data_IF_688710778811
#
_entry.id   IF_688710778811
#
_cell.length_a   1.000
_cell.length_b   1.000
_cell.length_c   1.000
_cell.angle_alpha   90.00
_cell.angle_beta   90.00
_cell.angle_gamma   90.00
#
_symmetry.space_group_name_H-M   'P 1'
#
loop_
_entity.id
_entity.type
_entity.pdbx_description
1 polymer ?
#
# COMPACT_ATOMS: atom_id res chain seq x y z
N UNK A 1 20.12 5.10 -17.03
CA UNK A 1 19.37 3.65 -16.07
C UNK A 1 19.14 4.45 -15.07
N UNK A 2 19.86 5.01 -14.04
CA UNK A 2 19.70 5.55 -12.91
C UNK A 2 18.51 6.93 -12.63
N UNK A 3 18.10 7.21 -14.02
CA UNK A 3 17.21 8.36 -14.14
C UNK A 3 15.82 7.59 -14.35
N UNK A 4 15.58 6.81 -14.64
CA UNK A 4 14.63 5.54 -14.72
C UNK A 4 14.05 4.96 -13.38
N UNK A 5 15.04 5.05 -12.54
CA UNK A 5 15.01 4.28 -10.78
C UNK A 5 14.48 5.60 -10.31
N UNK A 6 14.98 6.90 -10.72
CA UNK A 6 14.61 8.18 -9.89
C UNK A 6 13.28 8.13 -10.22
N UNK A 7 13.30 8.74 -11.43
CA UNK A 7 11.48 8.75 -12.21
C UNK A 7 10.28 8.03 -11.54
N UNK A 8 10.86 6.60 -11.04
CA UNK A 8 9.56 5.68 -10.98
C UNK A 8 9.72 6.34 -9.32
N UNK A 9 10.82 6.39 -8.53
CA UNK A 9 10.83 6.56 -6.99
C UNK A 9 9.49 8.34 -6.95
N UNK A 10 10.00 8.65 -7.75
CA UNK A 10 9.15 10.30 -7.37
C UNK A 10 7.88 10.06 -7.71
N UNK A 11 7.45 9.59 -9.13
CA UNK A 11 6.03 9.18 -9.23
C UNK A 11 5.34 8.26 -8.22
N UNK A 12 6.13 7.31 -7.24
CA UNK A 12 5.60 6.47 -6.29
C UNK A 12 5.25 7.28 -4.94
N UNK A 13 5.97 8.17 -4.95
CA UNK A 13 6.25 9.13 -3.93
C UNK A 13 4.94 10.26 -3.86
N UNK A 14 4.42 11.07 -5.46
CA UNK A 14 3.81 11.59 -5.22
C UNK A 14 2.33 11.28 -5.44
N UNK A 15 2.24 9.48 -5.64
CA UNK A 15 1.01 8.82 -5.62
C UNK A 15 1.30 8.37 -4.32
N UNK A 16 1.65 8.10 -3.48
CA UNK A 16 1.74 7.86 -1.88
C UNK A 16 1.16 8.97 -1.13
N UNK A 17 1.61 10.49 -1.81
CA UNK A 17 0.68 12.04 -1.08
C UNK A 17 -0.81 11.80 -1.48
N UNK A 18 -0.98 11.39 -2.60
CA UNK A 18 -2.51 11.56 -3.07
C UNK A 18 -3.21 10.81 -2.18
N UNK A 19 -2.99 9.29 -2.00
CA UNK A 19 -3.64 8.39 -1.68
C UNK A 19 -3.94 8.51 -0.36
N UNK A 20 -2.40 9.30 0.83
CA UNK A 20 -2.19 9.25 2.02
C UNK A 20 -3.38 10.32 2.30
N UNK A 21 -3.72 11.52 1.41
CA UNK A 21 -4.70 12.79 1.75
C UNK A 21 -6.02 12.07 1.50
N UNK A 22 -6.58 10.87 1.23
CA UNK A 22 -8.20 10.18 1.27
C UNK A 22 -8.31 10.09 1.87
N UNK A 23 -7.38 8.53 2.76
CA UNK A 23 -7.94 8.38 4.30
C UNK A 23 -6.49 8.18 4.63
N UNK A 24 -6.44 7.08 6.15
CA UNK A 24 -5.14 6.62 6.72
C UNK A 24 -5.34 5.14 6.40
N UNK A 25 -6.09 4.35 5.72
CA UNK A 25 -5.97 3.47 4.99
C UNK A 25 -4.85 3.56 3.67
N UNK A 26 -5.34 4.21 3.20
CA UNK A 26 -4.53 4.84 1.99
C UNK A 26 -3.46 5.37 2.46
N UNK A 27 -2.45 5.88 3.46
CA UNK A 27 -1.65 6.49 3.88
C UNK A 27 -0.60 4.97 4.13
N UNK A 28 -1.61 4.05 4.90
CA UNK A 28 -0.86 2.75 4.84
C UNK A 28 -0.71 2.01 3.24
N UNK A 29 -1.17 2.19 2.92
CA UNK A 29 -1.34 1.59 1.06
C UNK A 29 -0.35 2.39 0.45
N UNK A 30 -0.44 3.51 0.53
CA UNK A 30 1.21 4.20 -0.09
C UNK A 30 1.95 4.34 0.48
N UNK A 31 2.61 4.06 1.79
CA UNK A 31 4.00 3.87 2.60
C UNK A 31 4.17 1.98 1.85
N UNK A 32 3.11 1.15 1.87
CA UNK A 32 3.49 -0.37 1.67
C UNK A 32 4.19 0.01 -0.10
N UNK A 33 3.67 0.65 -0.83
CA UNK A 33 3.51 0.47 -2.18
C UNK A 33 5.28 1.52 -2.61
N UNK A 34 5.27 2.45 -1.61
CA UNK A 34 6.86 3.04 -1.70
C UNK A 34 8.08 1.85 -0.88
N UNK A 35 7.69 1.15 -0.31
CA UNK A 35 8.58 0.43 0.27
C UNK A 35 8.99 -0.82 -0.30
N UNK A 36 7.80 -1.18 -1.27
CA UNK A 36 7.71 -2.27 -1.71
C UNK A 36 8.56 -2.37 -2.86
N UNK A 37 9.30 -1.31 -3.68
CA UNK A 37 9.95 -1.39 -5.17
C UNK A 37 9.38 -2.21 -5.59
N UNK A 38 10.44 -2.79 -6.60
CA UNK A 38 10.59 -4.43 -7.22
C UNK A 38 9.66 -5.74 -6.57
N UNK A 39 9.86 -4.93 -5.46
CA UNK A 39 10.05 -6.77 -4.36
C UNK A 39 8.45 -6.58 -4.23
N UNK A 40 7.89 -8.12 -4.67
CA UNK A 40 6.14 -7.77 -4.08
C UNK A 40 6.28 -8.37 -2.67
N UNK A 41 6.72 -7.62 -1.71
CA UNK A 41 6.79 -7.64 -0.15
C UNK A 41 7.34 -6.34 0.47
N UNK A 42 6.90 -6.38 1.46
CA UNK A 42 7.62 -4.99 2.47
C UNK A 42 7.78 -6.11 3.49
N UNK A 43 9.66 -6.08 4.18
CA UNK A 43 9.42 -6.55 6.07
C UNK A 43 9.73 -5.00 6.47
N UNK A 44 8.81 -5.13 7.25
CA UNK A 44 8.39 -3.79 8.37
C UNK A 44 7.60 -4.26 9.78
N UNK A 45 7.83 -3.39 10.74
CA UNK A 45 6.93 -3.35 11.86
C UNK A 45 6.34 -2.27 11.79
N UNK A 46 5.04 -2.59 12.89
CA UNK A 46 3.60 -2.01 12.77
C UNK A 46 3.73 -0.40 13.63
N UNK A 47 5.07 -0.53 14.13
CA UNK A 47 5.91 0.14 14.99
C UNK A 47 6.57 1.50 14.34
N UNK A 48 6.88 1.17 12.79
CA UNK A 48 7.87 2.02 11.85
C UNK A 48 6.81 2.50 10.71
N UNK A 49 5.34 1.92 10.57
CA UNK A 49 4.31 2.31 9.77
C UNK A 49 3.63 3.64 10.95
N UNK A 50 3.76 3.44 12.10
CA UNK A 50 3.10 4.55 12.78
C UNK A 50 4.40 5.37 12.90
N UNK A 51 5.19 5.35 12.95
CA UNK A 51 6.11 6.68 12.64
C UNK A 51 6.42 7.05 11.52
N UNK A 52 6.71 6.50 10.64
CA UNK A 52 6.31 7.01 9.02
C UNK A 52 5.34 7.45 9.01
N UNK A 53 4.18 7.40 9.03
CA UNK A 53 2.48 7.85 8.58
C UNK A 53 2.32 8.89 9.93
N UNK A 54 3.18 9.29 11.09
CA UNK A 54 2.53 10.03 12.54
C UNK A 54 1.17 10.10 12.92
N UNK A 55 0.92 8.95 12.63
CA UNK A 55 -0.34 7.88 13.10
C UNK A 55 -0.54 7.47 14.38
N UNK A 56 -1.40 7.07 14.64
CA UNK A 56 -1.83 6.52 16.30
C UNK A 56 -1.91 5.55 15.96
N UNK A 57 -1.38 3.93 17.00
CA UNK A 57 -1.00 2.66 16.74
C UNK A 57 -2.08 2.07 16.55
N UNK A 58 -3.78 2.39 17.01
CA UNK A 58 -5.20 2.25 16.74
C UNK A 58 -5.33 2.38 15.73
N UNK A 59 -5.31 3.58 14.83
CA UNK A 59 -5.43 3.47 13.62
C UNK A 59 -4.80 2.69 12.57
N UNK A 60 -3.43 2.81 12.43
CA UNK A 60 -2.87 1.73 11.82
C UNK A 60 -3.04 0.39 11.90
N UNK A 61 -3.58 -0.27 12.77
CA UNK A 61 -4.34 -1.44 13.04
C UNK A 61 -5.63 -1.74 12.57
N UNK A 62 -6.11 -0.72 12.81
CA UNK A 62 -7.55 -0.72 12.09
C UNK A 62 -7.41 -1.14 10.86
N UNK A 63 -6.57 0.25 9.87
CA UNK A 63 -6.52 0.43 9.30
C UNK A 63 -5.94 -0.91 8.09
N UNK A 64 -4.72 -1.57 8.84
CA UNK A 64 -4.44 -3.05 8.19
C UNK A 64 -5.40 -4.07 8.41
N UNK A 65 -5.90 -3.99 9.56
CA UNK A 65 -7.20 -5.00 9.92
C UNK A 65 -8.09 -4.95 8.06
N UNK A 66 -8.37 -4.22 7.79
CA UNK A 66 -9.65 -3.20 7.26
C UNK A 66 -8.68 -3.98 5.50
N UNK A 67 -7.53 -3.30 5.53
CA UNK A 67 -6.29 -3.73 4.32
C UNK A 67 -6.64 -5.21 4.27
N UNK A 68 -6.43 -5.50 4.89
CA UNK A 68 -6.81 -7.39 5.42
C UNK A 68 -8.07 -7.90 5.11
N UNK A 69 -9.01 -7.80 5.44
CA UNK A 69 -10.11 -8.37 5.14
C UNK A 69 -10.65 -7.97 4.00
N UNK A 70 -10.47 -6.85 3.10
CA UNK A 70 -10.46 -6.69 2.06
C UNK A 70 -9.58 -7.52 0.70
N UNK A 71 -8.55 -7.84 1.37
CA UNK A 71 -7.58 -8.57 0.58
C UNK A 71 -6.44 -7.80 -0.33
N UNK A 72 -6.40 -6.83 0.44
CA UNK A 72 -5.39 -5.72 -0.37
C UNK A 72 -4.29 -6.30 0.38
N UNK A 73 -3.93 -6.68 1.40
CA UNK A 73 -2.86 -6.92 1.61
C UNK A 73 -2.79 -8.29 2.72
N UNK A 74 -1.50 -9.32 2.51
CA UNK A 74 -1.45 -9.77 3.73
C UNK A 74 -0.69 -9.94 4.40
N UNK A 75 -0.73 -10.15 5.42
CA UNK A 75 0.55 -9.87 6.48
C UNK A 75 0.94 -11.35 6.67
N UNK A 76 2.30 -11.82 6.64
CA UNK A 76 2.59 -13.21 7.58
C UNK A 76 3.62 -12.80 8.69
N UNK A 77 3.52 -13.15 10.07
CA UNK A 77 4.43 -12.83 10.79
C UNK A 77 5.71 -14.22 10.71
N UNK A 78 7.20 -13.04 10.32
CA UNK A 78 8.52 -13.93 10.39
C UNK A 78 9.05 -13.98 11.70
N UNK A 79 8.88 -13.21 12.33
CA UNK A 79 9.16 -13.06 14.08
C UNK A 79 8.80 -12.14 14.90
N UNK A 80 8.68 -12.15 16.42
CA UNK A 80 7.77 -11.24 17.09
C UNK A 80 8.53 -9.57 16.83
N UNK A 81 8.97 -9.19 16.04
CA UNK A 81 9.44 -7.62 15.88
C UNK A 81 9.49 -7.05 14.18
N UNK A 82 8.88 -8.54 13.42
CA UNK A 82 8.88 -8.15 11.86
C UNK A 82 7.99 -8.79 11.15
N UNK A 83 6.82 -8.22 10.51
CA UNK A 83 6.01 -8.72 9.93
C UNK A 83 6.33 -8.59 8.02
N UNK A 84 6.20 -9.77 7.55
CA UNK A 84 6.04 -9.38 5.80
C UNK A 84 5.02 -8.57 5.97
N UNK A 85 4.72 -8.19 5.05
CA UNK A 85 3.57 -6.89 4.03
C UNK A 85 3.22 -7.67 2.50
N UNK A 86 2.39 -8.07 1.84
CA UNK A 86 2.22 -8.25 0.37
C UNK A 86 1.12 -8.04 0.22
N UNK A 87 1.13 -6.89 -0.76
CA UNK A 87 0.20 -6.35 -1.63
C UNK A 87 -0.61 -7.13 -2.57
N UNK A 88 -1.78 -7.26 -2.76
CA UNK A 88 -2.47 -8.81 -3.57
C UNK A 88 -2.55 -8.12 -5.08
N UNK A 89 -1.72 -8.50 -6.06
CA UNK A 89 -2.08 -7.87 -7.09
C UNK A 89 -3.44 -7.77 -7.88
N UNK A 90 -3.88 -9.34 -7.35
CA UNK A 90 -5.16 -9.63 -7.94
C UNK A 90 -6.35 -8.55 -7.54
N UNK A 91 -6.27 -7.69 -6.55
CA UNK A 91 -6.71 -6.60 -5.68
C UNK A 91 -7.00 -5.47 -6.61
N UNK A 92 -5.44 -5.43 -7.46
CA UNK A 92 -4.86 -3.81 -8.47
C UNK A 92 -5.87 -4.12 -9.06
N UNK A 93 -5.86 -5.40 -10.19
CA UNK A 93 -6.02 -5.90 -11.47
C UNK A 93 -7.25 -5.76 -11.39
N UNK A 94 -8.42 -6.36 -10.36
CA UNK A 94 -9.62 -5.90 -10.42
C UNK A 94 -10.17 -5.01 -10.17
N UNK A 95 -9.39 -4.00 -9.64
CA UNK A 95 -9.82 -2.48 -9.52
C UNK A 95 -9.82 -1.64 -10.69
N UNK A 96 -8.88 -1.72 -11.67
CA UNK A 96 -8.38 -1.96 -13.16
C UNK A 96 -9.10 -2.00 -13.70
N UNK A 97 -9.65 -3.32 -13.86
CA UNK A 97 -10.87 -3.89 -14.83
C UNK A 97 -12.34 -3.44 -14.46
N UNK A 98 -12.63 -3.19 -13.32
CA UNK A 98 -13.97 -2.99 -13.03
C UNK A 98 -14.02 -1.13 -13.18
N UNK A 99 -12.88 -0.46 -13.31
CA UNK A 99 -12.64 1.08 -13.66
C UNK A 99 -12.93 0.82 -15.44
N UNK A 100 -12.45 -0.04 -16.13
CA UNK A 100 -12.46 0.15 -17.51
C UNK A 100 -13.98 -0.41 -17.78
N UNK A 101 -14.65 -1.69 -17.28
CA UNK A 101 -16.08 -1.55 -17.55
C UNK A 101 -17.05 -0.58 -17.26
N UNK A 102 -17.01 0.27 -15.60
CA UNK A 102 -17.85 1.41 -16.01
C UNK A 102 -17.46 2.24 -17.03
N UNK A 103 -16.46 2.42 -17.74
CA UNK A 103 -16.11 3.24 -18.89
C UNK A 103 -16.83 2.54 -20.13
N UNK A 104 -16.67 1.66 -20.40
CA UNK A 104 -17.86 0.84 -21.02
C UNK A 104 -19.49 0.90 -21.30
N UNK A 105 -19.65 0.97 -20.25
CA UNK A 105 -21.12 0.95 -20.33
C UNK A 105 -21.49 2.36 -19.93
N UNK A 106 -20.76 3.50 -20.50
CA UNK A 106 -21.23 4.66 -20.60
C UNK A 106 -21.19 5.19 -21.69
N UNK A 107 -20.46 4.64 -22.79
CA UNK A 107 -20.57 4.66 -24.33
C UNK A 107 -21.59 4.30 -25.10
#
# INVERSE_FOLDING_TARGET
>A
MQDVIQFNRDKFEELRKVISSCSYEGGILGYLLSEMGLHNRVITSIEKITDELEAPLKQVREGLAMLCERGIVSIEGVNPKSLVFTINKDYAVRVYQTKRMKQMIKQ
#
